data_IF_630231152529
#
_entry.id   IF_630231152529
#
_cell.length_a   1.000
_cell.length_b   1.000
_cell.length_c   1.000
_cell.angle_alpha   90.00
_cell.angle_beta   90.00
_cell.angle_gamma   90.00
#
_symmetry.space_group_name_H-M   'P 1'
#
loop_
_entity.id
_entity.type
_entity.pdbx_description
1 polymer ?
#
# COMPACT_ATOMS: atom_id res chain seq x y z
N UNK A 1 12.70 6.81 17.87
CA UNK A 1 11.14 6.13 17.34
C UNK A 1 11.27 5.80 16.12
N UNK A 2 10.74 4.30 16.28
CA UNK A 2 10.24 2.97 15.24
C UNK A 2 8.99 3.17 13.92
N UNK A 3 9.32 4.40 13.28
CA UNK A 3 7.52 4.56 12.50
C UNK A 3 8.15 5.53 11.98
N UNK A 4 7.45 5.59 10.30
CA UNK A 4 7.93 6.20 9.37
C UNK A 4 7.84 7.69 9.38
N UNK A 5 8.66 8.82 8.88
CA UNK A 5 8.76 10.36 9.29
C UNK A 5 7.68 10.86 8.21
N UNK A 6 7.32 11.87 8.75
CA UNK A 6 6.38 12.81 7.94
C UNK A 6 7.12 13.07 6.18
N UNK A 7 8.35 13.61 6.52
CA UNK A 7 8.92 13.42 5.54
C UNK A 7 9.56 12.24 5.11
N UNK A 8 9.58 11.57 5.17
CA UNK A 8 10.09 10.20 4.25
C UNK A 8 8.56 9.65 3.73
N UNK A 9 7.39 9.90 4.26
CA UNK A 9 6.10 9.53 3.96
C UNK A 9 5.46 10.81 2.25
N UNK A 10 5.82 11.54 2.36
CA UNK A 10 6.09 12.87 1.50
C UNK A 10 6.56 11.96 0.51
N UNK A 11 7.93 12.23 0.78
CA UNK A 11 8.99 11.28 -0.55
C UNK A 11 8.26 10.29 -1.29
N UNK A 12 7.61 9.28 -0.27
CA UNK A 12 7.08 7.91 -0.75
C UNK A 12 6.04 8.07 -1.97
N UNK A 13 5.34 9.26 -1.35
CA UNK A 13 3.84 9.59 -2.16
C UNK A 13 4.36 9.99 -3.54
N UNK A 14 5.29 11.49 -3.19
CA UNK A 14 5.84 11.73 -4.54
C UNK A 14 6.52 10.78 -5.37
N UNK A 15 7.45 10.03 -5.62
CA UNK A 15 7.91 9.06 -5.61
C UNK A 15 6.56 8.00 -6.81
N UNK A 16 6.02 7.63 -5.65
CA UNK A 16 4.50 6.93 -6.46
C UNK A 16 3.25 7.56 -7.52
N UNK A 17 3.40 8.91 -7.37
CA UNK A 17 2.77 9.67 -8.40
C UNK A 17 3.30 9.60 -9.49
N UNK A 18 4.86 10.23 -9.38
CA UNK A 18 5.62 10.14 -10.43
C UNK A 18 5.65 8.93 -11.74
N UNK A 19 5.95 7.63 -10.40
CA UNK A 19 5.64 6.23 -11.44
C UNK A 19 4.06 6.13 -12.09
N UNK A 20 3.21 6.40 -11.48
CA UNK A 20 1.94 6.05 -12.00
C UNK A 20 1.74 7.18 -12.75
N UNK A 21 1.98 8.22 -13.34
CA UNK A 21 2.23 9.06 -14.84
C UNK A 21 2.94 8.34 -15.24
N UNK A 22 4.15 8.05 -15.58
CA UNK A 22 5.09 7.37 -16.18
C UNK A 22 4.30 6.06 -16.86
N UNK A 23 3.17 5.41 -16.48
CA UNK A 23 2.50 4.64 -16.38
C UNK A 23 1.12 4.37 -17.04
N UNK A 24 1.29 5.54 -16.88
CA UNK A 24 -0.60 6.14 -17.81
C UNK A 24 -1.72 5.87 -16.55
N UNK A 25 -1.26 5.75 -15.39
CA UNK A 25 -3.01 5.77 -14.51
C UNK A 25 -2.76 6.61 -13.75
N UNK A 26 -4.10 6.80 -12.74
CA UNK A 26 -4.76 7.72 -11.87
C UNK A 26 -4.73 7.43 -10.78
N UNK A 27 -4.05 7.46 -9.40
CA UNK A 27 -3.72 6.28 -8.38
C UNK A 27 -4.20 7.37 -7.42
N UNK A 28 -4.91 6.65 -6.22
CA UNK A 28 -4.59 6.70 -4.77
C UNK A 28 -3.65 6.40 -3.59
N UNK A 29 -2.59 6.96 -3.19
CA UNK A 29 -1.26 6.42 -2.48
C UNK A 29 -1.68 7.05 -1.11
N UNK A 30 -1.24 5.80 -0.42
CA UNK A 30 -1.48 6.23 1.14
C UNK A 30 -0.36 5.63 1.78
N UNK A 31 0.09 6.40 3.16
CA UNK A 31 1.36 6.57 3.52
C UNK A 31 0.85 5.90 5.37
N UNK A 32 0.79 4.89 5.68
CA UNK A 32 0.26 4.61 7.07
C UNK A 32 1.69 4.25 7.98
N UNK A 33 2.12 4.58 9.40
CA UNK A 33 2.64 4.28 10.08
C UNK A 33 2.79 2.76 10.91
N UNK A 34 3.77 2.54 11.91
CA UNK A 34 4.06 1.40 12.24
C UNK A 34 2.44 1.05 12.57
N UNK A 35 1.56 1.67 13.48
CA UNK A 35 0.36 1.72 13.74
C UNK A 35 -0.74 1.46 13.08
N UNK A 36 -0.61 1.05 11.89
CA UNK A 36 -1.59 2.13 10.93
C UNK A 36 -2.46 2.73 10.94
N UNK A 37 -1.73 4.34 11.07
CA UNK A 37 -2.68 5.33 10.95
C UNK A 37 -2.12 6.23 10.01
N UNK A 38 -2.97 7.10 9.42
CA UNK A 38 -2.74 7.71 7.93
C UNK A 38 -1.47 8.69 8.70
N UNK A 39 -0.52 8.92 8.09
CA UNK A 39 0.62 9.58 8.10
C UNK A 39 0.51 10.92 6.58
N UNK A 40 0.49 9.82 5.21
CA UNK A 40 0.05 10.68 4.20
C UNK A 40 -0.64 10.26 3.40
N UNK A 41 -1.07 10.83 2.46
CA UNK A 41 -2.58 10.16 1.36
C UNK A 41 -2.57 11.73 0.32
N UNK A 42 -2.51 10.80 -0.78
CA UNK A 42 -2.67 12.00 -2.22
C UNK A 42 -3.79 10.89 -3.34
N UNK A 43 -4.67 11.80 -3.57
CA UNK A 43 -5.59 11.30 -4.62
C UNK A 43 -5.13 12.18 -5.95
N UNK A 44 -4.47 11.29 -6.99
CA UNK A 44 -4.25 12.02 -8.14
C UNK A 44 -5.57 12.63 -9.23
N UNK A 45 -5.42 13.36 -9.59
CA UNK A 45 -6.73 13.79 -10.58
C UNK A 45 -6.98 12.69 -11.43
N UNK A 46 -8.45 12.28 -11.46
CA UNK A 46 -9.19 11.16 -12.16
C UNK A 46 -8.99 9.67 -12.17
N UNK A 47 -8.18 9.87 -10.66
CA UNK A 47 -8.10 8.48 -9.68
C UNK A 47 -10.16 8.38 -9.11
N UNK A 48 -10.21 6.80 -9.33
CA UNK A 48 -11.72 6.42 -8.74
C UNK A 48 -11.85 6.99 -7.52
N UNK A 49 -13.23 7.23 -7.19
CA UNK A 49 -13.92 7.64 -6.08
C UNK A 49 -13.60 6.71 -4.74
N UNK A 50 -13.55 5.46 -5.01
CA UNK A 50 -13.40 4.18 -4.61
C UNK A 50 -12.10 3.78 -3.92
N UNK A 51 -10.80 4.09 -4.97
CA UNK A 51 -9.35 3.98 -4.99
C UNK A 51 -8.97 5.07 -3.40
N UNK A 52 -9.97 5.82 -2.94
CA UNK A 52 -9.64 6.74 -1.51
C UNK A 52 -9.50 5.65 -0.37
N UNK A 53 -10.63 4.94 -0.32
CA UNK A 53 -11.01 4.01 0.57
C UNK A 53 -9.73 2.68 0.65
N UNK A 54 -9.99 2.05 -0.75
CA UNK A 54 -9.02 1.12 -1.02
C UNK A 54 -7.82 1.09 -0.51
N UNK A 55 -7.11 2.31 -1.35
CA UNK A 55 -5.40 2.45 -0.68
C UNK A 55 -5.24 2.53 0.71
N UNK A 56 -5.64 2.96 1.33
CA UNK A 56 -5.57 3.52 2.84
C UNK A 56 -5.73 1.75 3.18
N UNK A 57 -7.05 0.69 3.41
CA UNK A 57 -7.00 -0.19 3.56
C UNK A 57 -5.69 -1.32 3.17
N UNK A 58 -5.21 -1.23 1.84
CA UNK A 58 -4.26 -1.74 1.48
C UNK A 58 -2.69 -1.25 2.16
N UNK A 59 -2.97 -0.11 2.56
CA UNK A 59 -1.61 0.29 3.49
C UNK A 59 -1.81 -0.60 4.72
N UNK A 60 -3.00 -0.30 5.27
CA UNK A 60 -3.59 -1.09 6.98
C UNK A 60 -2.92 -2.58 6.74
N UNK A 61 -3.53 -3.13 5.94
CA UNK A 61 -3.69 -4.64 5.72
C UNK A 61 -1.89 -5.10 6.01
N UNK A 62 -0.82 -4.01 5.43
CA UNK A 62 0.45 -4.59 5.05
C UNK A 62 1.21 -4.13 6.28
N UNK A 63 0.91 -2.99 7.00
CA UNK A 63 1.10 -2.32 8.15
C UNK A 63 0.61 -3.63 9.49
N UNK A 64 -0.73 -3.97 9.46
CA UNK A 64 -1.38 -4.59 10.14
C UNK A 64 -0.94 -6.14 10.40
N UNK A 65 -0.31 -6.82 9.20
CA UNK A 65 0.05 -7.70 8.60
C UNK A 65 0.84 -8.03 7.32
N UNK A 66 2.17 -7.64 8.13
CA UNK A 66 3.85 -7.31 8.19
C UNK A 66 3.93 -8.18 6.18
N UNK A 67 3.66 -7.89 5.27
CA UNK A 67 3.72 -8.76 4.12
C UNK A 67 2.77 -8.40 2.78
N UNK A 68 3.07 -8.07 1.44
CA UNK A 68 2.21 -7.40 0.62
C UNK A 68 0.99 -7.92 0.79
N UNK A 69 0.09 -7.08 0.42
CA UNK A 69 -1.37 -7.10 0.54
C UNK A 69 -2.19 -8.09 -0.18
N UNK A 70 -1.37 -8.54 -1.21
CA UNK A 70 -1.71 -9.77 -2.41
C UNK A 70 -1.39 -11.00 -1.66
N UNK A 71 -0.34 -11.01 -1.16
CA UNK A 71 0.17 -12.17 -0.44
C UNK A 71 -0.81 -12.62 0.73
N UNK A 72 -1.27 -11.63 1.91
CA UNK A 72 -1.93 -11.97 2.69
C UNK A 72 -3.26 -12.52 2.01
N UNK A 73 -3.85 -11.93 0.88
CA UNK A 73 -4.51 -12.29 0.23
C UNK A 73 -4.96 -14.43 0.09
N UNK A 74 -3.28 -14.66 -0.81
CA UNK A 74 -3.45 -16.05 -0.81
C UNK A 74 -3.38 -16.97 0.29
N UNK A 75 -2.63 -16.13 1.51
CA UNK A 75 -2.39 -16.86 2.77
C UNK A 75 -4.15 -17.34 3.43
N UNK A 76 -4.90 -16.42 3.21
CA UNK A 76 -6.35 -16.52 3.36
C UNK A 76 -6.92 -18.09 2.28
N UNK A 77 -7.03 -17.26 1.52
CA UNK A 77 -7.03 -18.52 0.63
C UNK A 77 -6.42 -19.80 0.34
N UNK A 78 -5.56 -19.97 0.81
CA UNK A 78 -4.71 -21.52 0.78
C UNK A 78 -5.09 -21.80 2.32
N UNK A 79 -5.14 -21.25 3.63
CA UNK A 79 -5.28 -21.63 4.94
C UNK A 79 -7.32 -21.98 5.02
N UNK A 80 -7.66 -21.31 4.11
CA UNK A 80 -9.31 -21.42 4.32
C UNK A 80 -9.52 -20.47 5.17
N UNK A 81 -8.96 -19.25 5.43
CA UNK A 81 -9.48 -17.91 6.36
C UNK A 81 -10.52 -16.67 5.71
N UNK A 82 -11.27 -17.53 5.31
CA UNK A 82 -12.22 -16.63 4.52
C UNK A 82 -12.76 -15.72 5.79
N UNK A 83 -12.94 -14.42 5.50
CA UNK A 83 -13.78 -14.05 6.56
C UNK A 83 -12.99 -12.86 7.12
N UNK A 84 -11.65 -13.63 7.48
CA UNK A 84 -10.00 -12.77 7.26
C UNK A 84 -9.97 -11.27 7.52
N UNK A 85 -10.71 -10.61 6.57
CA UNK A 85 -10.56 -9.57 5.35
C UNK A 85 -11.70 -8.65 6.46
N UNK A 86 -12.94 -9.43 6.88
CA UNK A 86 -13.79 -8.61 7.66
C UNK A 86 -12.71 -8.27 9.20
N UNK A 87 -11.92 -8.29 9.47
CA UNK A 87 -11.18 -8.00 10.96
C UNK A 87 -10.56 -6.56 10.54
N UNK A 88 -10.11 -6.20 11.64
CA UNK A 88 -9.88 -4.80 11.36
C UNK A 88 -10.36 -3.85 11.17
N UNK A 89 -11.29 -3.13 11.03
CA UNK A 89 -11.83 -2.81 10.00
C UNK A 89 -12.44 -2.67 8.80
N UNK A 90 -11.64 -4.11 8.93
CA UNK A 90 -12.04 -4.41 6.78
C UNK A 90 -10.50 -4.14 6.57
N UNK A 91 -10.30 -5.17 6.07
CA UNK A 91 -8.76 -5.09 5.18
C UNK A 91 -8.96 -5.18 3.58
N UNK A 92 -7.82 -5.20 3.17
CA UNK A 92 -7.81 -5.00 1.60
C UNK A 92 -6.60 -5.86 1.06
N UNK A 93 -6.61 -7.75 0.62
CA UNK A 93 -6.04 -8.61 0.47
C UNK A 93 -5.96 -8.48 -0.52
N UNK A 94 -5.45 -8.13 -1.55
CA UNK A 94 -5.19 -7.95 -3.17
C UNK A 94 -4.14 -7.00 -3.25
N UNK A 95 -3.56 -7.03 -4.16
CA UNK A 95 -1.92 -6.07 -4.76
C UNK A 95 -2.08 -4.64 -4.18
N UNK A 96 -0.97 -4.14 -3.86
CA UNK A 96 -0.92 -2.40 -3.81
C UNK A 96 -0.67 -2.31 -2.17
N UNK A 97 -0.51 -2.99 -1.60
CA UNK A 97 0.01 -2.61 -0.45
C UNK A 97 1.23 -3.37 -0.25
N UNK A 98 2.42 -2.41 0.25
CA UNK A 98 3.50 -3.03 0.83
C UNK A 98 4.31 -2.70 2.27
N UNK A 99 4.80 -3.69 2.95
CA UNK A 99 5.00 -3.41 4.26
C UNK A 99 6.35 -1.74 4.03
N UNK A 100 6.68 -1.29 4.87
CA UNK A 100 7.75 -0.22 4.83
C UNK A 100 8.31 -0.67 6.06
N UNK A 101 10.21 -1.41 5.66
CA UNK A 101 10.69 -1.62 6.28
C UNK A 101 12.29 -1.25 6.64
N UNK A 102 12.67 -1.30 7.58
CA UNK A 102 13.99 -0.78 7.88
C UNK A 102 14.43 -2.30 8.30
N UNK A 103 15.38 -3.14 7.55
CA UNK A 103 15.87 -4.49 7.82
C UNK A 103 14.58 -5.48 8.76
N UNK A 104 14.92 -6.00 10.23
CA UNK A 104 13.72 -6.34 10.36
C UNK A 104 12.70 -5.49 11.12
N UNK A 105 12.85 -4.14 11.00
CA UNK A 105 12.01 -3.51 11.99
C UNK A 105 10.95 -2.63 11.20
N UNK A 106 9.52 -3.17 11.35
CA UNK A 106 8.31 -2.45 10.50
C UNK A 106 8.03 -0.81 10.54
N UNK A 107 8.52 -0.02 9.62
CA UNK A 107 8.20 1.70 10.01
C UNK A 107 6.96 2.00 9.07
N UNK A 108 5.84 1.05 9.03
CA UNK A 108 4.93 1.51 8.17
C UNK A 108 4.31 0.92 6.71
N UNK A 109 3.47 1.35 5.63
CA UNK A 109 3.05 0.48 5.18
C UNK A 109 3.11 1.79 3.51
N UNK A 110 2.75 1.42 2.60
CA UNK A 110 2.34 1.92 0.89
C UNK A 110 0.92 0.98 1.04
N UNK A 111 -0.02 2.01 0.50
CA UNK A 111 -0.95 1.53 -0.65
C UNK A 111 -1.35 1.94 -1.62
N UNK A 112 -1.60 1.96 -2.83
CA UNK A 112 -2.05 1.36 -3.98
C UNK A 112 -3.19 1.42 -4.39
N UNK A 113 -3.94 2.15 -5.16
CA UNK A 113 -5.36 1.61 -5.70
C UNK A 113 -5.69 2.95 -6.89
N UNK A 114 -5.89 2.05 -8.05
CA UNK A 114 -6.44 3.19 -9.15
C UNK A 114 -6.48 2.36 -10.25
N UNK A 115 -5.68 1.13 -10.24
CA UNK A 115 -4.87 0.83 -11.59
C UNK A 115 -5.39 -0.60 -11.58
N UNK A 116 -5.04 -1.49 -12.45
CA UNK A 116 -4.71 -3.05 -12.18
C UNK A 116 -4.01 -3.40 -11.24
N UNK A 117 -4.28 -4.77 -10.46
CA UNK A 117 -3.69 -5.63 -9.31
C UNK A 117 -1.94 -5.14 -9.78
N UNK A 118 -1.32 -5.72 -11.03
CA UNK A 118 -0.22 -5.64 -11.45
C UNK A 118 0.19 -4.02 -11.29
N UNK A 119 -0.37 -3.12 -11.84
CA UNK A 119 -0.40 -1.68 -12.04
C UNK A 119 -0.17 -0.84 -10.32
N UNK A 120 -0.64 -1.44 -9.39
CA UNK A 120 -1.28 -1.08 -8.24
C UNK A 120 0.43 -1.49 -7.40
N UNK A 121 0.61 -2.59 -7.80
CA UNK A 121 1.81 -3.11 -7.13
C UNK A 121 3.39 -2.48 -8.04
N UNK A 122 3.35 -2.20 -9.36
CA UNK A 122 4.42 -1.63 -9.45
C UNK A 122 4.76 -0.60 -9.13
N UNK A 123 3.71 0.37 -9.11
CA UNK A 123 3.83 2.03 -8.49
C UNK A 123 4.34 1.82 -6.70
N UNK A 124 3.68 1.05 -6.27
CA UNK A 124 4.19 0.65 -4.85
C UNK A 124 5.26 0.53 -4.60
N UNK A 125 6.11 -0.51 -5.47
CA UNK A 125 7.37 -1.18 -5.53
C UNK A 125 8.17 -0.01 -5.89
N UNK A 126 7.90 1.22 -6.93
CA UNK A 126 9.02 2.44 -7.27
C UNK A 126 8.74 3.52 -6.11
N UNK A 127 8.04 3.35 -5.40
CA UNK A 127 7.94 4.49 -4.56
C UNK A 127 8.68 3.91 -3.13
N UNK A 128 8.89 2.59 -3.20
CA UNK A 128 9.41 2.35 -2.03
C UNK A 128 11.16 1.76 -2.36
N UNK A 129 11.48 2.13 -3.57
CA UNK A 129 12.66 2.32 -4.56
C UNK A 129 13.27 0.58 -4.75
N UNK A 130 11.91 0.00 -4.82
CA UNK A 130 12.17 -1.47 -5.00
C UNK A 130 11.52 -2.00 -6.69
N UNK A 131 12.09 -1.16 -7.91
CA UNK A 131 11.57 -0.92 -8.86
C UNK A 131 12.25 -1.68 -9.92
N UNK A 132 13.18 -2.26 -9.53
CA UNK A 132 13.87 -3.72 -10.37
C UNK A 132 12.93 -4.67 -10.53
N UNK A 133 13.71 -5.58 -11.69
CA UNK A 133 12.92 -7.04 -12.09
C UNK A 133 12.49 -8.27 -10.45
N UNK A 134 11.61 -8.54 -10.23
CA UNK A 134 11.41 -9.55 -9.28
C UNK A 134 11.37 -10.90 -9.76
#
# INVERSE_FOLDING_TARGET
>A
MNTISTADADDIIQRGCIRAEEIGMAACIAVVDAGAHLKAFRRMDGAFAGAVDVSQRKACTSALFPLPSGDFGQVIAEHQLTGMELSNGGLAAFHGGLPIMDGDTLLGAIGVSGGSAEQDLDVARYALGQDGPQ
#
